data_IF_391772097385
#
_entry.id   IF_391772097385
#
_cell.length_a   1.000
_cell.length_b   1.000
_cell.length_c   1.000
_cell.angle_alpha   90.00
_cell.angle_beta   90.00
_cell.angle_gamma   90.00
#
_symmetry.space_group_name_H-M   'P 1'
#
loop_
_entity.id
_entity.type
_entity.pdbx_description
1 polymer ?
#
# COMPACT_ATOMS: atom_id res chain seq x y z
N UNK A 1 11.36 -7.05 -14.47
CA UNK A 1 10.21 -7.56 -13.58
C UNK A 1 9.44 -6.31 -13.29
N UNK A 2 8.37 -6.24 -13.25
CA UNK A 2 7.53 -4.97 -13.07
C UNK A 2 6.28 -5.05 -11.54
N UNK A 3 6.51 -4.06 -10.76
CA UNK A 3 6.05 -4.23 -9.74
C UNK A 3 5.06 -2.53 -9.54
N UNK A 4 4.03 -2.86 -9.14
CA UNK A 4 3.84 -1.56 -8.33
C UNK A 4 3.62 -1.43 -6.83
N UNK A 5 3.86 -0.21 -6.46
CA UNK A 5 4.09 0.40 -5.18
C UNK A 5 3.00 1.16 -4.89
N UNK A 6 1.69 1.44 -4.33
CA UNK A 6 0.70 1.66 -3.41
C UNK A 6 0.91 2.20 -2.59
N UNK A 7 0.64 2.95 -2.10
CA UNK A 7 0.61 4.02 -0.72
C UNK A 7 -0.32 5.39 -0.78
N UNK A 8 -0.72 5.10 0.50
CA UNK A 8 -1.90 6.22 0.37
C UNK A 8 -0.68 7.89 1.44
N UNK A 9 0.32 7.45 1.33
CA UNK A 9 1.36 8.46 1.93
C UNK A 9 2.16 8.59 0.80
N UNK A 10 2.68 9.71 1.12
CA UNK A 10 3.62 10.22 -0.31
C UNK A 10 5.10 9.23 0.33
N UNK A 11 5.97 8.79 0.18
CA UNK A 11 7.02 8.25 0.64
C UNK A 11 8.34 8.44 -0.29
N UNK A 12 8.25 9.10 -1.65
CA UNK A 12 9.43 9.37 -2.52
C UNK A 12 9.16 10.81 -2.42
N UNK A 13 9.63 11.46 -2.19
CA UNK A 13 9.74 13.17 -2.40
C UNK A 13 10.19 13.28 -3.70
N UNK A 14 9.22 14.21 -4.02
CA UNK A 14 9.75 15.13 -5.67
C UNK A 14 9.37 14.50 -6.80
N UNK A 15 8.77 13.29 -6.57
CA UNK A 15 8.47 12.40 -7.85
C UNK A 15 6.92 12.00 -7.81
N UNK A 16 6.62 12.44 -9.41
CA UNK A 16 5.09 12.71 -9.90
C UNK A 16 4.84 10.78 -9.67
N UNK A 17 4.01 10.10 -9.39
CA UNK A 17 3.10 8.60 -10.03
C UNK A 17 3.38 8.63 -10.84
N UNK A 18 3.98 7.02 -11.34
CA UNK A 18 4.24 6.36 -12.76
C UNK A 18 5.21 5.84 -12.76
N UNK A 19 5.54 5.61 -14.20
CA UNK A 19 7.07 4.09 -14.29
C UNK A 19 8.21 4.66 -14.06
N UNK A 20 8.70 4.45 -13.32
CA UNK A 20 9.90 4.54 -12.66
C UNK A 20 11.27 3.44 -13.66
N UNK A 21 12.14 3.29 -14.46
CA UNK A 21 12.99 2.29 -14.45
C UNK A 21 14.37 2.38 -13.95
N UNK A 22 14.58 0.72 -13.29
CA UNK A 22 15.43 0.34 -12.81
C UNK A 22 16.04 -0.65 -12.75
N UNK A 23 17.56 -1.13 -12.44
CA UNK A 23 18.28 -2.13 -13.11
C UNK A 23 17.10 -3.81 -13.42
N UNK A 24 16.54 -4.08 -12.38
CA UNK A 24 15.73 -4.97 -12.19
C UNK A 24 14.20 -5.11 -13.04
N UNK A 25 14.16 -4.06 -13.35
CA UNK A 25 12.97 -3.73 -13.87
C UNK A 25 12.05 -2.36 -13.67
N UNK A 26 10.81 -2.81 -14.01
CA UNK A 26 9.91 -1.26 -13.57
C UNK A 26 9.03 -1.40 -12.67
N UNK A 27 9.10 -0.10 -11.60
CA UNK A 27 8.10 -0.15 -10.90
C UNK A 27 7.16 1.34 -11.22
N UNK A 28 5.69 0.84 -10.93
CA UNK A 28 4.70 1.60 -11.49
C UNK A 28 4.57 2.60 -9.62
N UNK A 29 4.92 3.81 -9.58
CA UNK A 29 4.77 4.48 -8.73
C UNK A 29 3.41 5.01 -8.23
N UNK A 30 2.87 4.87 -7.20
CA UNK A 30 1.88 5.36 -6.83
C UNK A 30 1.46 5.76 -5.41
N UNK A 31 1.37 7.09 -5.32
CA UNK A 31 1.40 7.54 -4.10
C UNK A 31 0.72 8.69 -3.90
N UNK A 32 0.04 9.24 -3.06
CA UNK A 32 -0.85 10.88 -2.80
C UNK A 32 0.64 11.54 -3.21
N UNK A 33 0.26 12.77 -3.76
CA UNK A 33 1.29 13.49 -4.49
C UNK A 33 0.90 15.11 -3.38
N UNK A 34 -0.22 15.09 -2.78
CA UNK A 34 -0.98 16.25 -2.06
C UNK A 34 0.27 16.49 -0.87
N UNK A 35 1.29 15.84 -0.78
CA UNK A 35 2.22 15.97 0.20
C UNK A 35 1.42 15.83 1.66
N UNK A 36 0.29 15.66 1.80
CA UNK A 36 -0.32 15.09 3.01
C UNK A 36 0.04 13.73 3.48
N UNK A 37 0.86 13.96 5.47
CA UNK A 37 0.98 12.62 5.51
C UNK A 37 -0.18 11.89 6.57
N UNK A 38 -0.82 11.46 6.09
CA UNK A 38 -2.31 10.69 6.41
C UNK A 38 -1.55 9.23 8.10
N UNK A 39 -1.22 9.55 8.97
CA UNK A 39 -1.16 8.60 10.08
C UNK A 39 -0.43 8.58 11.33
N UNK A 40 -0.19 10.24 11.72
CA UNK A 40 0.26 10.63 13.10
C UNK A 40 -0.15 11.03 13.82
N UNK A 41 -1.18 11.65 13.69
CA UNK A 41 -2.16 12.74 14.58
C UNK A 41 -3.84 12.29 14.77
N UNK A 42 -4.00 11.38 13.98
CA UNK A 42 -5.60 10.84 14.55
C UNK A 42 -6.54 9.67 13.88
N UNK A 43 -5.41 8.99 14.50
CA UNK A 43 -5.69 7.22 14.67
C UNK A 43 -6.51 7.10 15.55
N UNK A 44 -8.13 6.69 15.31
CA UNK A 44 -8.74 6.03 16.38
C UNK A 44 -8.42 4.62 15.66
N UNK A 45 -8.63 3.53 16.87
CA UNK A 45 -8.92 2.25 16.61
C UNK A 45 -9.56 1.67 15.58
N UNK A 46 -9.27 0.18 14.97
CA UNK A 46 -10.05 0.30 13.41
C UNK A 46 -10.91 -0.42 14.17
N UNK A 47 -11.29 -0.72 15.34
CA UNK A 47 -12.58 -1.39 15.69
C UNK A 47 -13.45 0.18 16.63
N UNK A 48 -13.62 0.74 16.06
CA UNK A 48 -14.39 1.65 16.59
C UNK A 48 -15.38 1.93 15.67
N UNK A 49 -16.61 1.60 16.33
CA UNK A 49 -18.02 2.23 15.55
C UNK A 49 -18.59 3.04 15.11
N UNK A 50 -17.56 4.25 15.89
CA UNK A 50 -18.30 6.11 15.67
C UNK A 50 -17.08 6.22 14.82
N UNK A 51 -16.08 5.14 14.31
CA UNK A 51 -15.27 5.90 13.02
C UNK A 51 -16.31 7.05 12.04
N UNK A 52 -16.21 8.01 11.87
CA UNK A 52 -16.98 9.43 10.91
C UNK A 52 -16.90 8.43 9.84
N UNK A 53 -18.11 8.39 8.93
CA UNK A 53 -18.12 7.99 7.12
C UNK A 53 -17.08 9.31 6.65
N UNK A 54 -16.98 10.70 7.29
CA UNK A 54 -15.83 11.25 6.54
C UNK A 54 -14.33 10.96 6.42
N UNK A 55 -14.10 10.44 7.70
CA UNK A 55 -12.66 9.29 7.53
C UNK A 55 -12.38 8.19 6.72
N UNK A 56 -13.37 7.74 6.18
CA UNK A 56 -13.42 6.96 5.69
C UNK A 56 -13.18 7.60 4.18
N UNK A 57 -13.98 8.67 3.99
CA UNK A 57 -13.99 9.49 2.50
C UNK A 57 -12.81 10.06 2.52
N UNK A 58 -12.38 10.25 3.17
CA UNK A 58 -10.50 10.96 2.65
C UNK A 58 -10.08 10.09 2.40
N UNK A 59 -9.76 8.85 3.23
CA UNK A 59 -9.37 7.62 2.49
C UNK A 59 -9.54 7.12 1.65
N UNK A 60 -10.85 7.01 1.02
CA UNK A 60 -11.28 6.55 -0.17
C UNK A 60 -10.70 7.47 -1.08
N UNK A 61 -11.16 8.69 -1.32
CA UNK A 61 -10.35 9.79 -2.10
C UNK A 61 -8.79 9.65 -2.69
N UNK A 62 -8.13 9.10 -1.43
CA UNK A 62 -6.90 9.22 -2.31
C UNK A 62 -6.42 7.65 -2.96
N UNK A 63 -7.19 6.78 -1.80
CA UNK A 63 -7.07 5.36 -2.19
C UNK A 63 -7.47 4.74 -3.36
N UNK A 64 -9.01 5.39 -4.12
CA UNK A 64 -9.54 4.60 -4.84
C UNK A 64 -8.89 5.16 -6.66
N UNK A 65 -8.79 6.51 -6.48
CA UNK A 65 -7.88 6.66 -7.90
C UNK A 65 -6.33 6.42 -7.94
N UNK A 66 -6.12 6.02 -6.99
CA UNK A 66 -4.04 5.46 -7.01
C UNK A 66 -4.83 3.79 -7.47
N UNK A 67 -6.01 3.09 -6.83
CA UNK A 67 -6.30 1.77 -7.49
C UNK A 67 -7.13 1.79 -8.50
N UNK A 68 -7.67 2.83 -9.28
CA UNK A 68 -8.05 2.50 -10.51
C UNK A 68 -6.86 2.69 -11.71
N UNK A 69 -5.93 3.77 -11.14
CA UNK A 69 -4.58 3.35 -11.92
C UNK A 69 -3.96 2.36 -11.98
N UNK A 70 -3.84 1.29 -10.78
CA UNK A 70 -3.04 0.15 -10.96
C UNK A 70 -4.01 -0.76 -11.78
N UNK A 71 -5.10 -1.04 -11.62
CA UNK A 71 -6.32 -1.72 -12.08
C UNK A 71 -5.97 -1.93 -13.63
N UNK A 72 -6.04 -0.61 -14.14
CA UNK A 72 -5.38 -0.76 -15.57
C UNK A 72 -4.29 -1.55 -16.15
N UNK A 73 -2.89 -1.59 -15.06
CA UNK A 73 -1.80 -2.07 -15.63
C UNK A 73 -1.54 -3.83 -14.92
N UNK A 74 -2.82 -3.83 -13.81
CA UNK A 74 -2.69 -5.10 -13.12
C UNK A 74 -2.18 -6.46 -13.83
N UNK A 75 -2.88 -6.53 -15.04
CA UNK A 75 -2.32 -7.66 -15.93
C UNK A 75 -0.76 -7.85 -16.21
N UNK A 76 -0.06 -6.81 -16.07
CA UNK A 76 1.06 -7.19 -16.55
C UNK A 76 1.63 -6.86 -15.49
N UNK A 77 1.53 -6.21 -14.03
CA UNK A 77 2.46 -6.41 -12.41
C UNK A 77 2.94 -8.19 -12.14
N UNK A 78 4.08 -8.15 -12.08
CA UNK A 78 4.86 -9.33 -11.01
C UNK A 78 4.38 -9.21 -10.07
N UNK A 79 4.18 -8.15 -8.87
CA UNK A 79 3.68 -8.16 -7.72
C UNK A 79 3.47 -6.82 -7.10
N UNK A 80 2.73 -6.61 -6.26
CA UNK A 80 2.23 -5.30 -5.64
C UNK A 80 2.32 -5.33 -4.58
N UNK A 81 3.39 -3.99 -3.85
CA UNK A 81 3.85 -3.56 -2.33
C UNK A 81 2.66 -2.99 -2.27
N UNK A 82 1.61 -2.70 -1.12
CA UNK A 82 0.78 -2.27 -0.04
C UNK A 82 1.66 -1.47 1.05
N UNK A 83 1.48 -0.16 0.83
CA UNK A 83 0.98 0.28 2.45
C UNK A 83 0.23 0.26 2.87
N UNK A 84 0.18 -0.38 4.14
CA UNK A 84 -1.14 -0.26 5.09
C UNK A 84 -1.07 0.49 6.68
N UNK A 85 -1.30 1.33 6.54
CA UNK A 85 -1.53 1.89 7.97
C UNK A 85 -2.73 1.94 8.37
N UNK A 86 -2.81 2.50 10.03
CA UNK A 86 -3.88 1.87 10.59
C UNK A 86 -5.43 2.91 10.14
N UNK A 87 -5.42 3.71 9.46
CA UNK A 87 -6.80 4.16 8.69
C UNK A 87 -6.44 3.60 6.77
N UNK A 88 -7.79 4.16 6.54
CA UNK A 88 -8.14 2.96 4.60
C UNK A 88 -7.22 1.24 5.35
N UNK A 89 -6.90 0.26 5.86
CA UNK A 89 -6.52 -0.88 5.73
C UNK A 89 -7.43 -1.97 5.45
N UNK A 90 -8.41 -1.63 5.80
CA UNK A 90 -9.58 -2.18 5.56
C UNK A 90 -10.10 -1.69 3.43
N UNK A 91 -10.09 -0.97 3.63
CA UNK A 91 -10.03 -0.60 1.51
C UNK A 91 -9.41 -0.84 1.04
N UNK A 92 -7.51 -0.83 1.35
CA UNK A 92 -7.15 -1.41 0.68
C UNK A 92 -6.91 -2.64 0.20
N UNK A 93 -7.13 -3.95 1.63
CA UNK A 93 -7.27 -4.91 1.10
C UNK A 93 -8.53 -5.27 0.55
N UNK A 94 -8.95 -4.91 0.88
CA UNK A 94 -10.40 -5.09 0.10
C UNK A 94 -10.68 -5.13 -1.22
N UNK A 95 -9.48 -3.80 -1.44
CA UNK A 95 -9.66 -2.91 -3.26
C UNK A 95 -9.13 -3.98 -3.84
N UNK A 96 -7.96 -4.95 -3.41
CA UNK A 96 -6.74 -6.10 -3.65
C UNK A 96 -8.08 -7.46 -3.77
N UNK A 97 -8.90 -7.86 -2.65
CA UNK A 97 -9.54 -8.50 -2.96
C UNK A 97 -10.74 -8.83 -3.73
N UNK A 98 -11.31 -7.89 -4.16
CA UNK A 98 -12.55 -7.47 -4.65
C UNK A 98 -11.57 -7.60 -6.25
N UNK A 99 -11.11 -7.34 -6.83
CA UNK A 99 -10.38 -7.50 -8.15
C UNK A 99 -9.27 -8.28 -8.52
N UNK A 100 -9.10 -9.60 -7.54
CA UNK A 100 -8.63 -11.21 -7.94
C UNK A 100 -7.17 -10.66 -7.68
N UNK A 101 -6.63 -10.15 -6.71
CA UNK A 101 -5.19 -10.28 -6.69
C UNK A 101 -4.56 -11.08 -6.23
N UNK A 102 -4.12 -11.98 -7.12
CA UNK A 102 -2.99 -13.39 -6.43
C UNK A 102 -2.31 -12.93 -5.05
N UNK A 103 -2.33 -13.72 -3.92
CA UNK A 103 -2.10 -13.73 -2.90
C UNK A 103 -0.54 -13.87 -2.87
N UNK A 104 -0.23 -14.74 -3.71
CA UNK A 104 1.38 -14.96 -4.07
C UNK A 104 1.55 -13.61 -4.67
N UNK A 105 1.32 -12.92 -5.57
CA UNK A 105 1.52 -11.59 -5.89
C UNK A 105 1.68 -10.23 -5.02
N UNK A 106 0.93 -10.32 -4.24
CA UNK A 106 0.76 -9.45 -2.73
C UNK A 106 1.97 -9.48 -1.80
N UNK A 107 2.55 -8.15 -1.55
CA UNK A 107 3.24 -7.73 -0.54
C UNK A 107 2.28 -6.78 0.62
N UNK A 108 2.47 -7.09 1.81
CA UNK A 108 1.80 -6.19 2.92
C UNK A 108 3.12 -5.46 3.55
N UNK A 109 2.60 -3.93 3.93
CA UNK A 109 3.78 -3.25 4.48
C UNK A 109 3.12 -2.56 5.57
N UNK A 110 3.18 -2.99 6.92
CA UNK A 110 2.14 -2.48 8.20
C UNK A 110 3.14 -1.74 9.03
N UNK A 111 2.46 -0.78 9.44
CA UNK A 111 3.14 0.00 11.15
C UNK A 111 2.61 -1.02 11.67
N UNK A 112 3.13 -1.21 13.33
CA UNK A 112 2.60 -1.85 14.14
C UNK A 112 1.49 -1.36 14.94
N UNK A 113 0.33 0.04 14.51
CA UNK A 113 -0.72 0.14 14.85
C UNK A 113 -1.84 -0.85 14.40
N UNK A 114 -2.57 -1.60 14.98
CA UNK A 114 -3.68 -2.24 15.22
C UNK A 114 -3.17 -3.79 14.33
N UNK A 115 -2.18 -3.80 14.37
CA UNK A 115 -1.43 -5.06 13.73
C UNK A 115 -2.31 -6.38 13.66
N UNK A 116 -3.01 -6.61 14.82
CA UNK A 116 -3.70 -8.21 14.82
C UNK A 116 -4.82 -8.40 13.81
N UNK A 117 -5.17 -6.96 13.65
CA UNK A 117 -6.99 -6.58 13.14
C UNK A 117 -6.61 -6.43 11.38
N UNK A 118 -4.64 -5.68 11.04
CA UNK A 118 -4.71 -5.65 9.58
C UNK A 118 -4.16 -7.15 9.15
N UNK A 119 -3.51 -8.30 9.94
CA UNK A 119 -3.55 -9.17 9.47
C UNK A 119 -4.42 -10.17 9.76
N UNK A 120 -5.08 -10.24 10.65
CA UNK A 120 -6.76 -11.06 10.39
C UNK A 120 -7.82 -10.52 8.78
N UNK A 121 -7.62 -9.54 8.60
CA UNK A 121 -8.37 -8.69 7.76
C UNK A 121 -7.08 -9.36 6.44
N UNK A 122 -6.11 -9.18 6.00
CA UNK A 122 -5.35 -9.71 4.99
C UNK A 122 -5.81 -11.52 5.02
N UNK A 123 -5.76 -11.82 5.96
CA UNK A 123 -6.17 -13.94 6.33
C UNK A 123 -7.49 -13.96 5.90
N UNK A 124 -8.33 -12.78 6.44
CA UNK A 124 -10.08 -13.10 5.77
C UNK A 124 -10.61 -13.07 4.53
N UNK A 125 -9.63 -12.35 4.06
CA UNK A 125 -9.72 -12.02 2.78
C UNK A 125 -9.20 -12.64 1.74
N UNK A 126 -8.84 -13.75 2.30
CA UNK A 126 -7.56 -14.94 1.09
C UNK A 126 -6.24 -14.81 1.15
N UNK A 127 -5.69 -13.34 1.77
CA UNK A 127 -4.12 -13.05 1.48
C UNK A 127 -3.57 -14.15 2.53
N UNK A 128 -4.11 -15.17 2.67
CA UNK A 128 -3.14 -16.10 3.99
C UNK A 128 -1.45 -16.17 4.17
N UNK A 129 -1.21 -16.39 2.63
CA UNK A 129 -0.03 -16.67 1.96
C UNK A 129 0.85 -15.68 1.17
N UNK A 130 0.08 -14.50 1.96
CA UNK A 130 1.08 -13.02 1.20
C UNK A 130 2.37 -12.79 1.85
N UNK A 131 3.15 -12.30 1.67
CA UNK A 131 4.07 -11.87 2.59
C UNK A 131 3.77 -10.35 3.39
N UNK A 132 3.97 -10.39 4.26
CA UNK A 132 3.30 -9.28 5.39
C UNK A 132 5.09 -8.97 5.87
N UNK A 133 5.09 -7.86 6.06
CA UNK A 133 6.52 -7.11 6.57
C UNK A 133 6.27 -5.99 7.57
N UNK A 134 6.80 -5.82 8.79
CA UNK A 134 7.25 -4.42 9.25
C UNK A 134 7.46 -3.16 9.07
N UNK A 135 7.20 -2.08 9.28
CA UNK A 135 7.70 -0.86 8.78
C UNK A 135 7.68 0.07 10.25
N UNK A 136 8.28 1.07 10.37
CA UNK A 136 8.08 2.14 10.87
C UNK A 136 6.78 2.96 10.55
N UNK A 137 6.36 3.61 11.95
CA UNK A 137 4.87 4.66 11.78
C UNK A 137 5.02 5.56 10.26
N UNK A 138 4.11 5.71 9.34
CA UNK A 138 3.67 6.23 8.18
C UNK A 138 4.11 5.44 7.20
N UNK A 139 5.26 4.21 7.43
CA UNK A 139 5.42 3.46 6.28
C UNK A 139 6.49 3.94 5.08
N UNK A 140 7.08 5.90 5.12
CA UNK A 140 7.34 6.34 4.75
C UNK A 140 8.89 5.78 4.05
N UNK A 141 9.90 5.29 5.17
CA UNK A 141 11.32 4.72 5.50
C UNK A 141 11.42 3.66 4.54
N UNK A 142 10.75 2.55 4.96
CA UNK A 142 11.05 1.25 4.67
C UNK A 142 9.89 0.91 3.20
N UNK A 143 8.36 2.03 2.54
CA UNK A 143 8.88 2.02 1.31
C UNK A 143 10.06 2.57 0.35
N UNK A 144 10.14 3.78 0.81
CA UNK A 144 11.54 4.50 0.25
C UNK A 144 12.38 3.13 0.20
N UNK A 145 12.68 2.19 0.82
CA UNK A 145 14.17 1.37 1.07
C UNK A 145 13.44 0.53 0.26
N UNK A 146 12.54 -0.02 0.11
CA UNK A 146 12.00 -0.86 -0.66
C UNK A 146 12.19 -0.78 -2.18
N UNK A 147 11.66 0.82 -2.78
CA UNK A 147 11.64 1.14 -3.68
C UNK A 147 12.85 1.33 -4.54
N UNK A 148 14.00 1.95 -3.75
CA UNK A 148 15.10 2.30 -3.73
C UNK A 148 16.22 1.31 -4.24
N UNK A 149 16.04 0.01 -3.53
CA UNK A 149 16.54 -1.32 -3.66
C UNK A 149 16.14 -2.22 -4.39
N UNK A 150 14.85 -2.09 -5.15
CA UNK A 150 14.39 -2.47 -6.60
C UNK A 150 14.87 -2.24 -7.67
N UNK A 151 14.99 -0.55 -7.42
CA UNK A 151 15.46 0.22 -8.69
C UNK A 151 17.18 0.21 -8.53
N UNK A 152 17.72 -0.14 -7.71
CA UNK A 152 19.41 -0.66 -7.80
C UNK A 152 19.64 -1.89 -7.75
N UNK A 153 18.51 -2.70 -8.52
CA UNK A 153 19.01 -4.16 -8.60
C UNK A 153 18.91 -4.89 -7.75
N UNK A 154 18.42 -4.61 -6.52
CA UNK A 154 18.91 -5.62 -4.94
C UNK A 154 17.83 -6.72 -4.77
N UNK A 155 16.61 -6.80 -5.53
CA UNK A 155 15.58 -7.40 -5.16
C UNK A 155 14.54 -6.98 -4.37
N UNK A 156 12.98 -7.23 -4.61
CA UNK A 156 12.37 -7.15 -3.68
C UNK A 156 12.57 -7.74 -2.14
N UNK A 157 12.19 -7.79 -0.82
CA UNK A 157 12.90 -7.97 0.37
C UNK A 157 12.00 -9.60 0.35
#
# INVERSE_FOLDING_TARGET
MKIAMISYNTFVSGQENGWNVGEQGSVLLLQNSDGRVWGTSQSKPLNNPNRNEEWHGETRAIVDPLWELLEKELPTIDKVVFYVGSTGAERVIELAAKHGLDPQRAIFVFCNCNYSVKNGLVKSRGFSCSKVMGCECGGHATMNRIYQNFLAGRGLP
#
